data_IF_552853164076
#
_entry.id   IF_552853164076
#
_cell.length_a   1.000
_cell.length_b   1.000
_cell.length_c   1.000
_cell.angle_alpha   90.00
_cell.angle_beta   90.00
_cell.angle_gamma   90.00
#
_symmetry.space_group_name_H-M   'P 1'
#
loop_
_entity.id
_entity.type
_entity.pdbx_description
1 polymer ?
#
# COMPACT_ATOMS: atom_id res chain seq x y z
N UNK A 1 11.95 -9.94 32.13
CA UNK A 1 11.63 -9.53 30.82
C UNK A 1 11.45 -8.36 30.51
N UNK A 2 12.13 -7.81 29.41
CA UNK A 2 11.38 -6.63 28.74
C UNK A 2 9.95 -6.85 28.00
N UNK A 3 9.13 -5.82 27.70
CA UNK A 3 7.64 -5.96 27.43
C UNK A 3 7.12 -7.42 27.88
N UNK A 4 6.93 -7.31 29.35
CA UNK A 4 6.66 -8.80 30.58
C UNK A 4 4.92 -8.66 29.89
N UNK A 5 4.64 -7.72 30.11
CA UNK A 5 3.37 -7.28 30.20
C UNK A 5 2.53 -7.49 28.85
N UNK A 6 2.84 -7.20 27.39
CA UNK A 6 2.90 -7.42 26.03
C UNK A 6 2.87 -9.11 26.14
N UNK A 7 4.01 -9.16 26.57
CA UNK A 7 4.48 -10.86 26.17
C UNK A 7 3.31 -11.85 26.71
N UNK A 8 2.90 -11.53 28.47
CA UNK A 8 1.93 -12.24 28.46
C UNK A 8 0.41 -12.46 28.01
N UNK A 9 0.08 -11.00 27.52
CA UNK A 9 -1.02 -10.47 26.84
C UNK A 9 -1.04 -11.04 25.96
N UNK A 10 0.05 -11.56 25.07
CA UNK A 10 -0.34 -12.32 23.51
C UNK A 10 -0.06 -13.92 23.79
N UNK A 11 0.69 -14.33 24.92
CA UNK A 11 0.68 -15.68 25.41
C UNK A 11 -0.90 -16.31 25.64
N UNK A 12 -1.64 -15.34 26.32
CA UNK A 12 -3.12 -15.91 26.48
C UNK A 12 -3.79 -15.75 25.28
N UNK A 13 -3.68 -14.63 24.46
CA UNK A 13 -4.45 -14.74 22.95
C UNK A 13 -4.10 -15.86 22.18
N UNK A 14 -2.80 -16.03 21.80
CA UNK A 14 -2.35 -17.59 21.12
C UNK A 14 -2.34 -18.94 21.98
N UNK A 15 -3.18 -18.68 23.32
CA UNK A 15 -3.30 -19.98 24.30
C UNK A 15 -1.62 -21.10 24.25
N UNK A 16 -0.86 -20.18 24.71
CA UNK A 16 0.55 -20.96 24.42
C UNK A 16 0.84 -21.09 26.17
N UNK A 17 0.86 -21.84 26.54
CA UNK A 17 1.36 -22.03 28.34
C UNK A 17 3.08 -22.32 28.36
N UNK A 18 3.45 -22.43 27.45
CA UNK A 18 5.35 -22.56 27.66
C UNK A 18 6.17 -20.97 28.02
N UNK A 19 7.23 -21.03 28.83
CA UNK A 19 7.78 -19.72 29.50
C UNK A 19 9.09 -19.18 27.76
N UNK A 20 9.41 -20.44 27.03
CA UNK A 20 10.18 -19.57 26.34
C UNK A 20 9.44 -19.23 24.91
N UNK A 21 7.83 -19.12 24.77
CA UNK A 21 7.35 -18.01 23.68
C UNK A 21 7.62 -16.90 23.61
N UNK A 22 8.23 -16.51 22.40
CA UNK A 22 8.18 -15.12 21.88
C UNK A 22 9.64 -14.53 22.08
N UNK A 23 10.16 -15.38 22.13
CA UNK A 23 11.79 -14.57 22.44
C UNK A 23 12.17 -14.17 21.17
N UNK A 24 11.51 -14.45 19.86
CA UNK A 24 11.96 -13.99 18.85
C UNK A 24 10.63 -12.80 18.02
N UNK A 25 9.64 -12.44 19.35
CA UNK A 25 8.80 -11.87 19.00
C UNK A 25 8.92 -10.67 19.87
N UNK A 26 9.14 -9.42 19.26
CA UNK A 26 9.27 -7.96 20.22
C UNK A 26 8.14 -7.51 20.48
N UNK A 27 8.34 -6.89 21.93
CA UNK A 27 6.62 -6.33 21.90
C UNK A 27 7.60 -4.55 21.82
N UNK A 28 7.11 -3.50 22.30
CA UNK A 28 7.53 -2.07 22.35
C UNK A 28 8.82 -1.85 22.61
N UNK A 29 9.35 -1.97 23.80
CA UNK A 29 10.25 -1.51 23.97
C UNK A 29 11.48 -2.45 23.21
N UNK A 30 11.40 -3.60 23.78
CA UNK A 30 12.29 -4.74 22.40
C UNK A 30 12.53 -4.06 20.63
N UNK A 31 11.45 -3.58 20.29
CA UNK A 31 11.77 -3.44 19.25
C UNK A 31 12.31 -2.15 19.22
N UNK A 32 12.29 -0.97 19.82
CA UNK A 32 13.00 0.12 20.26
C UNK A 32 14.26 -0.11 20.18
N UNK A 33 14.26 -0.75 21.50
CA UNK A 33 16.02 -0.86 21.59
C UNK A 33 16.45 -2.29 20.49
N UNK A 34 15.85 -2.42 19.44
CA UNK A 34 16.10 -3.33 18.44
C UNK A 34 17.06 -2.45 17.12
N UNK A 35 15.96 -1.48 17.19
CA UNK A 35 15.79 -0.18 16.20
C UNK A 35 17.05 0.63 16.38
N UNK A 36 17.41 1.06 17.72
CA UNK A 36 18.55 2.12 17.81
C UNK A 36 19.77 1.30 17.01
N UNK A 37 20.01 0.07 16.75
CA UNK A 37 21.14 -1.19 16.75
C UNK A 37 21.43 -1.10 14.81
N UNK A 38 20.21 -0.27 14.26
CA UNK A 38 20.06 -0.75 12.86
C UNK A 38 20.16 0.44 12.35
N UNK A 39 21.09 0.88 10.82
CA UNK A 39 21.28 1.52 10.00
C UNK A 39 20.39 1.29 8.59
N UNK A 40 21.11 2.69 7.78
CA UNK A 40 20.50 2.21 6.27
C UNK A 40 20.66 1.07 5.39
N UNK A 41 21.86 0.73 5.75
CA UNK A 41 22.39 -0.54 5.07
C UNK A 41 21.50 -1.99 5.35
N UNK A 42 20.93 -1.57 6.91
CA UNK A 42 19.96 -3.02 7.19
C UNK A 42 18.65 -3.44 6.91
N UNK A 43 18.10 -1.89 5.73
CA UNK A 43 16.67 -2.18 5.24
C UNK A 43 17.04 -2.04 3.59
N UNK A 44 18.23 -1.52 3.24
CA UNK A 44 17.96 -2.23 1.60
C UNK A 44 18.75 -3.65 1.60
N UNK A 45 18.34 -4.30 0.26
CA UNK A 45 19.15 -5.34 -0.63
C UNK A 45 20.77 -5.25 -0.85
N UNK A 46 20.64 -3.56 -1.41
CA UNK A 46 21.73 -3.47 -1.62
C UNK A 46 21.67 -1.79 -1.81
N UNK A 47 23.03 -1.53 -3.23
CA UNK A 47 23.09 -0.47 -3.90
C UNK A 47 21.96 -0.33 -4.72
N UNK A 48 21.30 0.83 -4.78
CA UNK A 48 20.55 1.50 -5.65
C UNK A 48 20.94 1.75 -7.28
N UNK A 49 20.61 1.03 -8.39
CA UNK A 49 21.25 1.34 -9.52
C UNK A 49 20.24 2.54 -10.34
N UNK A 50 18.85 2.77 -10.17
CA UNK A 50 18.00 3.95 -10.65
C UNK A 50 17.51 4.33 -10.08
N UNK A 51 17.11 5.75 -10.22
CA UNK A 51 15.95 6.36 -9.28
C UNK A 51 14.96 6.65 -10.04
N UNK A 52 15.06 6.82 -11.22
CA UNK A 52 13.62 6.55 -11.78
C UNK A 52 12.67 5.38 -11.36
N UNK A 53 12.99 4.23 -10.98
CA UNK A 53 12.13 3.02 -10.70
C UNK A 53 12.87 2.24 -9.65
N UNK A 54 11.08 1.80 -9.06
CA UNK A 54 11.18 1.04 -7.72
C UNK A 54 11.84 -0.23 -8.45
N UNK A 55 12.31 -0.96 -7.53
CA UNK A 55 13.21 -2.51 -7.53
C UNK A 55 14.41 -2.90 -8.56
N UNK A 56 15.24 -1.61 -8.13
CA UNK A 56 16.61 -1.88 -8.70
C UNK A 56 17.40 -2.12 -7.86
N UNK A 57 17.80 -2.60 -6.91
CA UNK A 57 19.34 -2.85 -5.95
C UNK A 57 20.16 -3.82 -6.77
N UNK A 58 21.33 -3.45 -6.32
CA UNK A 58 21.96 -4.64 -6.46
C UNK A 58 21.70 -5.49 -4.67
N UNK A 59 22.74 -6.98 -4.73
CA UNK A 59 22.32 -7.56 -3.38
C UNK A 59 23.97 -7.09 -2.79
N UNK A 60 24.35 -6.05 -2.65
CA UNK A 60 25.72 -6.40 -2.27
C UNK A 60 25.40 -6.09 -0.39
N UNK A 61 24.15 -5.88 -0.24
CA UNK A 61 23.99 -5.53 1.23
C UNK A 61 23.58 -7.53 1.39
N UNK A 62 23.11 -7.94 0.97
CA UNK A 62 22.19 -9.21 0.77
C UNK A 62 23.85 -10.45 1.04
N UNK A 63 24.60 -9.93 0.31
CA UNK A 63 25.80 -10.90 -0.02
C UNK A 63 27.07 -10.10 1.17
N UNK A 64 27.20 -9.37 1.68
CA UNK A 64 27.78 -8.85 2.80
C UNK A 64 26.85 -8.79 4.18
N UNK A 65 25.81 -9.86 4.11
CA UNK A 65 25.02 -9.73 5.35
C UNK A 65 24.53 -8.39 6.10
N UNK A 66 24.40 -7.64 5.21
CA UNK A 66 24.38 -5.90 6.38
C UNK A 66 22.50 -5.73 5.97
N UNK A 67 21.90 -6.58 4.99
CA UNK A 67 20.40 -6.55 4.84
C UNK A 67 19.37 -7.32 6.32
N UNK A 68 19.02 -6.81 7.13
CA UNK A 68 18.53 -7.57 8.14
C UNK A 68 17.58 -6.94 8.60
N UNK A 69 16.75 -6.18 7.91
CA UNK A 69 15.27 -5.85 8.47
C UNK A 69 14.73 -5.51 7.42
N UNK A 70 13.25 -5.75 7.62
CA UNK A 70 12.45 -4.85 6.60
C UNK A 70 11.08 -4.90 7.39
N UNK A 71 10.69 -3.61 7.68
CA UNK A 71 9.36 -3.20 8.32
C UNK A 71 8.21 -3.20 7.80
N UNK A 72 8.53 -3.05 6.53
CA UNK A 72 7.11 -2.54 5.50
C UNK A 72 6.59 -3.68 4.73
N UNK A 73 6.22 -4.09 4.70
CA UNK A 73 5.85 -5.75 3.91
C UNK A 73 4.35 -5.93 4.16
N UNK A 74 3.46 -6.11 2.95
CA UNK A 74 2.15 -6.40 2.94
C UNK A 74 2.31 -8.13 3.01
N UNK A 75 0.82 -8.45 2.67
CA UNK A 75 0.61 -9.89 2.55
C UNK A 75 -0.46 -10.21 1.49
N UNK A 76 -1.02 -11.19 1.21
CA UNK A 76 -2.44 -11.25 0.45
C UNK A 76 -3.72 -10.99 1.41
N UNK A 77 -3.18 -10.51 2.64
CA UNK A 77 -4.17 -10.05 3.24
C UNK A 77 -4.88 -8.48 3.20
N UNK A 78 -3.85 -8.09 2.14
CA UNK A 78 -3.91 -6.31 1.64
C UNK A 78 -3.93 -6.46 0.52
N UNK A 79 -2.91 -6.01 -0.12
CA UNK A 79 -2.42 -5.86 -1.45
C UNK A 79 -1.76 -6.53 -1.78
N UNK A 80 -0.10 -7.10 -0.83
CA UNK A 80 0.34 -8.01 -1.35
C UNK A 80 0.01 -9.46 -2.37
N UNK A 81 0.78 -9.75 -2.70
CA UNK A 81 0.73 -11.23 -3.57
C UNK A 81 0.98 -12.47 -2.85
N UNK A 82 2.05 -12.56 -1.93
CA UNK A 82 2.73 -13.08 -0.84
C UNK A 82 1.82 -13.73 0.34
N UNK A 83 1.53 -15.01 0.35
CA UNK A 83 1.29 -15.43 1.75
C UNK A 83 1.86 -15.34 3.13
N UNK A 84 1.47 -15.36 4.48
CA UNK A 84 2.57 -15.01 5.14
C UNK A 84 3.63 -16.30 5.65
N UNK A 85 3.45 -17.12 5.35
CA UNK A 85 4.18 -18.66 5.16
C UNK A 85 5.30 -18.07 4.85
N UNK A 86 4.96 -17.81 2.76
CA UNK A 86 5.82 -17.80 1.91
C UNK A 86 7.10 -16.28 2.58
N UNK A 87 6.44 -15.55 2.89
CA UNK A 87 7.18 -14.29 3.80
C UNK A 87 8.05 -14.64 4.38
N UNK A 88 7.76 -15.19 5.52
CA UNK A 88 8.18 -15.90 6.36
C UNK A 88 9.26 -16.58 6.45
N UNK A 89 9.23 -17.83 5.49
CA UNK A 89 10.29 -18.88 4.71
C UNK A 89 11.22 -17.69 3.81
N UNK A 90 10.92 -17.00 3.86
CA UNK A 90 11.44 -15.96 2.33
C UNK A 90 12.75 -14.93 3.48
N UNK A 91 12.23 -14.86 4.69
CA UNK A 91 13.11 -13.93 5.36
C UNK A 91 13.85 -14.95 6.42
N UNK A 92 13.89 -15.96 6.57
CA UNK A 92 14.99 -16.63 6.44
C UNK A 92 16.25 -16.88 5.75
N UNK A 93 15.97 -16.67 4.56
CA UNK A 93 17.38 -16.94 3.93
C UNK A 93 18.43 -15.63 3.86
N UNK A 94 17.56 -14.51 5.08
CA UNK A 94 18.42 -13.38 5.20
C UNK A 94 18.79 -13.15 6.84
N UNK A 95 18.33 -14.60 7.20
CA UNK A 95 18.63 -14.92 9.17
C UNK A 95 19.57 -15.85 9.18
N UNK A 96 20.30 -16.19 8.49
CA UNK A 96 21.66 -17.04 8.37
C UNK A 96 22.75 -16.43 9.07
N UNK A 97 23.08 -15.22 8.68
CA UNK A 97 24.13 -14.54 9.97
C UNK A 97 23.79 -13.77 10.50
N UNK A 98 22.28 -13.26 10.87
CA UNK A 98 22.42 -12.31 12.44
C UNK A 98 20.35 -12.56 12.03
N UNK A 99 19.66 -11.97 13.23
CA UNK A 99 18.65 -12.50 12.83
C UNK A 99 17.49 -11.16 11.70
N UNK A 100 16.61 -11.69 11.32
CA UNK A 100 16.23 -10.53 10.47
C UNK A 100 14.66 -10.26 11.12
N UNK A 101 14.61 -8.63 11.28
CA UNK A 101 13.58 -7.98 11.98
C UNK A 101 12.56 -7.96 10.95
N UNK A 102 11.66 -8.31 11.10
CA UNK A 102 10.03 -8.37 10.04
C UNK A 102 9.22 -7.75 10.87
N UNK A 103 8.81 -6.74 10.52
CA UNK A 103 6.90 -6.10 10.56
C UNK A 103 6.32 -6.71 9.53
N UNK A 104 5.16 -6.93 9.46
CA UNK A 104 3.72 -7.10 8.64
C UNK A 104 2.97 -5.80 9.48
N UNK A 105 2.67 -5.28 8.01
CA UNK A 105 2.07 -4.06 8.43
C UNK A 105 0.89 -3.91 6.55
N UNK A 106 0.21 -4.80 6.79
CA UNK A 106 -0.79 -4.79 6.62
C UNK A 106 -2.25 -3.70 6.06
N UNK A 107 -2.01 -2.90 5.06
CA UNK A 107 -2.97 -2.23 5.03
C UNK A 107 -4.53 -2.39 5.68
N UNK A 108 -4.85 -1.59 6.84
CA UNK A 108 -6.12 -1.40 7.47
C UNK A 108 -6.67 -2.88 7.91
N UNK A 109 -5.71 -3.72 8.16
CA UNK A 109 -6.12 -5.29 8.76
C UNK A 109 -4.91 -5.83 9.81
N UNK A 110 -5.51 -6.42 10.40
CA UNK A 110 -4.03 -7.13 11.46
C UNK A 110 -3.94 -8.05 11.03
N UNK A 111 -4.59 -8.88 10.25
CA UNK A 111 -4.99 -10.77 9.87
C UNK A 111 -3.64 -10.97 9.49
N UNK A 112 -2.32 -10.31 8.49
CA UNK A 112 -1.09 -11.01 8.55
C UNK A 112 -0.44 -10.98 9.27
N UNK A 113 -0.69 -10.11 10.44
CA UNK A 113 0.17 -10.25 12.07
C UNK A 113 -0.35 -10.72 12.48
N UNK A 114 -1.81 -11.44 12.69
CA UNK A 114 -1.98 -12.62 13.52
C UNK A 114 -1.37 -13.67 13.14
N UNK A 115 -1.82 -14.27 12.20
CA UNK A 115 -1.31 -15.75 11.09
C UNK A 115 0.22 -14.93 11.54
N UNK A 116 1.15 -14.39 11.62
CA UNK A 116 2.79 -14.51 11.65
C UNK A 116 2.60 -14.69 13.07
N UNK A 117 2.25 -14.42 14.01
CA UNK A 117 2.54 -14.58 15.12
C UNK A 117 2.13 -15.86 15.90
N UNK A 118 0.85 -16.36 15.42
CA UNK A 118 0.48 -18.19 15.41
C UNK A 118 1.58 -19.04 14.48
N UNK A 119 2.23 -18.31 13.16
CA UNK A 119 2.85 -19.27 12.80
C UNK A 119 4.23 -19.49 13.66
N UNK A 120 4.80 -18.33 13.71
CA UNK A 120 6.15 -18.65 14.11
C UNK A 120 6.29 -19.18 15.96
N UNK A 121 4.92 -18.75 16.96
CA UNK A 121 4.65 -19.34 18.14
C UNK A 121 4.93 -20.90 18.28
N UNK A 122 3.78 -21.51 17.34
CA UNK A 122 3.67 -23.20 16.69
C UNK A 122 5.03 -23.41 16.49
N UNK A 123 6.18 -23.21 16.09
CA UNK A 123 7.27 -23.28 15.35
C UNK A 123 8.63 -22.25 15.86
N UNK A 124 8.76 -22.31 17.55
CA UNK A 124 9.60 -21.75 17.70
C UNK A 124 11.04 -21.67 17.09
N UNK A 125 11.51 -22.97 17.15
CA UNK A 125 12.78 -23.44 16.71
C UNK A 125 13.31 -22.77 15.53
N UNK A 126 12.10 -23.53 14.53
CA UNK A 126 12.20 -22.85 12.48
C UNK A 126 12.62 -21.02 12.74
N UNK A 127 11.71 -20.68 13.66
CA UNK A 127 11.37 -19.05 12.92
C UNK A 127 12.58 -18.55 13.90
N UNK A 128 13.55 -19.22 14.87
CA UNK A 128 13.95 -18.13 16.22
C UNK A 128 15.30 -17.21 15.92
N UNK A 129 15.18 -17.16 14.34
CA UNK A 129 16.13 -15.76 14.18
C UNK A 129 15.37 -15.38 13.08
N UNK A 130 14.24 -15.19 12.96
CA UNK A 130 13.19 -13.66 12.50
C UNK A 130 13.02 -13.08 13.95
N UNK A 131 13.42 -12.14 13.80
CA UNK A 131 12.53 -10.79 15.52
C UNK A 131 11.16 -10.45 14.45
N UNK A 132 9.99 -11.38 14.95
CA UNK A 132 8.94 -10.54 14.12
C UNK A 132 8.62 -9.48 15.00
N UNK A 133 8.17 -8.16 14.68
CA UNK A 133 7.05 -7.02 15.07
C UNK A 133 5.66 -6.93 14.30
N UNK A 134 4.75 -7.36 15.26
CA UNK A 134 3.62 -7.34 14.75
C UNK A 134 3.21 -5.72 14.68
N UNK A 135 2.58 -5.52 13.04
CA UNK A 135 2.34 -4.50 12.77
C UNK A 135 1.18 -4.12 11.66
N UNK A 136 0.43 -2.59 11.42
CA UNK A 136 -0.57 -2.62 10.30
C UNK A 136 -0.07 -1.11 10.19
N UNK A 137 -0.57 -0.99 8.39
CA UNK A 137 0.14 0.20 8.15
C UNK A 137 -1.91 1.11 7.87
N UNK A 138 -2.32 1.96 8.83
CA UNK A 138 -3.41 2.44 8.75
C UNK A 138 -3.28 3.87 7.62
N UNK A 139 -4.45 3.66 7.31
CA UNK A 139 -4.91 4.73 5.73
C UNK A 139 -5.41 5.66 6.89
N UNK A 140 -4.76 7.38 6.74
CA UNK A 140 -5.22 8.58 7.58
C UNK A 140 -5.41 9.48 6.34
N UNK A 141 -6.25 9.92 6.15
CA UNK A 141 -6.09 11.63 5.49
C UNK A 141 -6.00 12.71 6.51
N UNK A 142 -5.49 13.96 6.19
CA UNK A 142 -4.82 15.18 6.69
C UNK A 142 -5.46 15.59 6.32
N UNK A 143 -5.98 17.00 6.50
CA UNK A 143 -6.87 18.35 6.43
C UNK A 143 -6.46 19.61 7.31
N UNK A 144 -5.99 19.66 8.40
CA UNK A 144 -5.61 20.21 9.37
C UNK A 144 -4.48 20.77 9.00
N UNK A 145 -3.52 21.02 8.21
CA UNK A 145 -2.63 22.19 7.87
C UNK A 145 -2.41 22.82 7.65
N UNK A 146 -1.41 23.67 7.97
CA UNK A 146 -1.29 25.17 7.42
C UNK A 146 -1.05 25.37 6.11
N UNK A 147 -2.00 26.29 5.42
CA UNK A 147 -1.65 26.76 4.10
C UNK A 147 -1.78 25.37 3.25
N UNK A 148 -2.40 24.29 3.50
CA UNK A 148 -3.17 23.08 2.53
C UNK A 148 -4.13 23.56 2.01
N UNK A 149 -4.01 23.63 0.42
CA UNK A 149 -4.90 23.58 -0.48
C UNK A 149 -5.95 22.14 -1.23
N UNK A 150 -5.49 21.02 -0.68
CA UNK A 150 -6.12 19.76 -0.67
C UNK A 150 -6.04 18.88 0.50
N UNK A 151 -6.51 17.47 0.25
CA UNK A 151 -6.26 16.47 1.08
C UNK A 151 -4.83 16.35 1.14
N UNK A 152 -4.76 15.13 1.85
CA UNK A 152 -3.03 14.61 2.41
C UNK A 152 -3.63 13.42 2.85
N UNK A 153 -2.96 12.19 1.91
CA UNK A 153 -3.38 10.94 1.91
C UNK A 153 -1.74 10.43 3.08
N UNK A 154 -2.12 10.24 4.36
CA UNK A 154 -1.17 10.14 5.10
C UNK A 154 -0.83 8.31 5.97
N UNK A 155 0.06 7.59 5.50
CA UNK A 155 0.23 6.26 5.79
C UNK A 155 0.90 5.93 7.62
N UNK A 156 0.16 5.38 8.38
CA UNK A 156 0.78 5.30 9.15
C UNK A 156 1.06 3.50 9.78
N UNK A 157 1.91 3.69 9.99
CA UNK A 157 2.88 2.33 10.53
C UNK A 157 2.53 2.26 12.09
N UNK A 158 2.15 1.10 12.20
CA UNK A 158 2.00 0.57 13.88
C UNK A 158 2.91 -0.35 14.17
N UNK A 159 3.58 -0.69 15.23
CA UNK A 159 4.99 -1.38 15.43
C UNK A 159 4.49 -1.90 17.24
N UNK A 160 4.36 -3.32 17.17
CA UNK A 160 4.54 -4.12 19.02
C UNK A 160 3.05 -4.06 19.32
N UNK A 161 2.40 -3.61 18.49
CA UNK A 161 0.74 -3.70 18.74
C UNK A 161 0.38 -4.99 19.18
N UNK A 162 -0.93 -4.89 20.08
CA UNK A 162 -1.34 -6.45 20.21
C UNK A 162 -2.23 -6.59 19.03
N UNK A 163 -1.82 -7.43 17.99
CA UNK A 163 -3.60 -7.45 16.97
C UNK A 163 -4.52 -8.14 17.30
N UNK A 164 -4.55 -8.68 18.60
CA UNK A 164 -5.95 -9.34 19.64
C UNK A 164 -6.57 -8.00 19.99
N UNK A 165 -6.34 -6.95 20.02
CA UNK A 165 -6.91 -5.78 20.81
C UNK A 165 -8.14 -5.41 20.17
N UNK A 166 -9.54 -5.80 21.15
CA UNK A 166 -10.76 -5.31 20.37
C UNK A 166 -10.81 -4.19 20.26
N UNK A 167 -10.24 -3.05 20.50
CA UNK A 167 -10.79 -1.27 20.64
C UNK A 167 -10.18 -1.28 18.78
N UNK A 168 -8.72 -1.63 19.13
CA UNK A 168 -8.18 -2.19 17.37
C UNK A 168 -9.06 -2.79 16.17
N UNK A 169 -9.07 -3.83 16.62
CA UNK A 169 -9.97 -4.79 15.68
C UNK A 169 -11.39 -4.11 15.34
N UNK A 170 -12.15 -3.60 16.46
CA UNK A 170 -13.40 -2.48 16.30
C UNK A 170 -13.08 -1.36 14.95
N UNK A 171 -12.08 -1.05 15.38
CA UNK A 171 -11.83 0.55 14.75
C UNK A 171 -11.26 0.01 13.28
N UNK A 172 -10.69 -1.05 12.94
CA UNK A 172 -10.12 -1.02 11.80
C UNK A 172 -11.44 -1.68 10.93
N UNK A 173 -12.02 -2.82 10.90
CA UNK A 173 -12.97 -3.21 10.95
C UNK A 173 -14.32 -2.46 10.67
N UNK A 174 -14.24 -1.40 11.37
CA UNK A 174 -15.82 -0.64 11.28
C UNK A 174 -15.06 0.55 9.82
N UNK A 175 -13.87 0.62 9.77
CA UNK A 175 -13.53 1.67 9.03
C UNK A 175 -13.24 0.74 7.29
N UNK A 176 -13.20 -0.56 7.29
CA UNK A 176 -12.91 -1.38 6.14
C UNK A 176 -14.43 -1.35 6.02
N UNK A 177 -15.90 -1.69 6.63
CA UNK A 177 -17.18 -1.91 6.83
C UNK A 177 -17.53 -0.49 5.51
N UNK A 178 -17.04 0.49 5.98
CA UNK A 178 -17.90 1.66 5.63
C UNK A 178 -17.49 2.16 4.67
N UNK A 179 -15.88 1.79 3.83
CA UNK A 179 -15.36 2.28 2.59
C UNK A 179 -16.10 0.69 1.92
N UNK A 180 -15.83 -0.42 2.48
CA UNK A 180 -16.62 -1.09 1.10
C UNK A 180 -18.45 -0.72 0.79
N UNK A 181 -19.36 -0.42 1.82
CA UNK A 181 -20.64 0.06 1.88
C UNK A 181 -20.19 1.41 0.74
N UNK A 182 -19.30 2.67 0.91
CA UNK A 182 -19.17 4.05 0.05
C UNK A 182 -18.39 3.18 -1.18
N UNK A 183 -17.69 2.03 -1.77
CA UNK A 183 -17.38 0.95 -2.78
C UNK A 183 -18.91 0.64 -3.34
N UNK A 184 -19.46 0.30 -2.49
CA UNK A 184 -21.21 0.03 -3.32
C UNK A 184 -21.80 0.69 -3.70
N UNK A 185 -21.88 2.31 -3.47
CA UNK A 185 -22.66 3.18 -3.20
C UNK A 185 -21.95 3.87 -4.37
N UNK A 186 -20.64 3.81 -4.70
CA UNK A 186 -19.97 5.00 -5.68
C UNK A 186 -20.46 4.03 -7.08
N UNK A 187 -20.05 2.76 -7.16
CA UNK A 187 -20.48 1.96 -8.11
C UNK A 187 -22.00 1.70 -8.44
N UNK A 188 -23.23 1.89 -7.87
CA UNK A 188 -24.09 1.90 -7.78
C UNK A 188 -24.29 3.20 -8.80
N UNK A 189 -24.07 4.55 -8.28
CA UNK A 189 -24.19 5.57 -8.84
C UNK A 189 -23.63 5.58 -10.32
N UNK A 190 -22.53 4.77 -10.65
CA UNK A 190 -21.99 4.87 -11.78
C UNK A 190 -22.69 4.12 -12.72
N UNK A 191 -23.41 2.78 -12.21
CA UNK A 191 -24.17 2.19 -12.92
C UNK A 191 -25.42 2.53 -13.33
N UNK A 192 -25.84 3.60 -12.87
CA UNK A 192 -27.13 4.51 -12.72
C UNK A 192 -26.92 5.87 -14.09
N UNK A 193 -25.52 6.21 -13.63
CA UNK A 193 -25.50 7.39 -14.56
C UNK A 193 -24.62 6.80 -15.60
N UNK A 194 -24.06 6.14 -16.09
CA UNK A 194 -23.77 5.09 -17.44
C UNK A 194 -24.50 4.24 -18.10
N UNK A 195 -25.86 4.37 -17.82
CA UNK A 195 -26.47 3.06 -17.83
C UNK A 195 -26.59 2.82 -19.50
N UNK A 196 -26.95 4.00 -20.08
CA UNK A 196 -26.91 3.62 -22.06
C UNK A 196 -26.03 3.09 -22.17
N UNK A 197 -24.28 3.59 -22.05
CA UNK A 197 -23.32 3.58 -22.87
C UNK A 197 -22.92 2.05 -22.02
N UNK A 198 -23.15 1.61 -20.99
CA UNK A 198 -22.71 0.17 -20.07
C UNK A 198 -23.98 -0.72 -20.80
N UNK A 199 -25.13 -0.58 -21.56
CA UNK A 199 -25.84 -1.26 -22.16
C UNK A 199 -25.68 -1.50 -23.74
N UNK A 200 -24.97 0.00 -24.16
CA UNK A 200 -24.53 -0.69 -25.62
C UNK A 200 -22.95 -1.06 -25.81
N UNK A 201 -22.34 -1.55 -24.70
CA UNK A 201 -20.97 -1.81 -24.75
C UNK A 201 -21.68 -3.54 -24.24
N UNK A 202 -22.58 -3.91 -23.78
CA UNK A 202 -22.89 -5.23 -22.87
C UNK A 202 -21.94 -5.50 -21.56
N UNK A 203 -21.65 -4.35 -20.70
CA UNK A 203 -20.86 -4.32 -19.74
C UNK A 203 -21.81 -4.46 -18.28
N UNK A 204 -21.40 -5.18 -17.37
CA UNK A 204 -21.88 -5.58 -16.12
C UNK A 204 -20.71 -5.13 -15.35
N UNK A 205 -21.31 -4.02 -14.67
CA UNK A 205 -20.46 -3.91 -13.39
C UNK A 205 -20.45 -4.28 -12.03
N UNK A 206 -19.06 -4.79 -11.49
CA UNK A 206 -19.60 -5.29 -9.99
C UNK A 206 -17.94 -5.35 -9.08
N UNK A 207 -18.20 -5.14 -7.86
CA UNK A 207 -16.56 -5.17 -7.27
C UNK A 207 -15.62 -6.24 -7.65
N UNK A 208 -16.12 -7.08 -7.55
CA UNK A 208 -15.17 -8.69 -7.80
C UNK A 208 -14.68 -7.84 -8.95
N UNK A 209 -15.16 -7.63 -10.39
CA UNK A 209 -14.59 -7.26 -11.22
C UNK A 209 -13.33 -6.28 -10.92
N UNK A 210 -13.86 -5.18 -10.38
CA UNK A 210 -13.16 -3.86 -9.79
C UNK A 210 -12.12 -4.71 -8.92
N UNK A 211 -12.17 -5.70 -8.21
CA UNK A 211 -10.80 -6.23 -7.31
C UNK A 211 -9.76 -6.73 -8.18
N UNK A 212 -10.09 -7.02 -9.86
CA UNK A 212 -8.57 -7.62 -10.35
C UNK A 212 -7.87 -6.31 -10.90
N UNK A 213 -8.43 -5.43 -10.58
CA UNK A 213 -7.73 -3.53 -11.10
C UNK A 213 -7.01 -3.63 -9.59
N UNK A 214 -7.71 -3.73 -8.65
CA UNK A 214 -7.03 -3.65 -7.07
C UNK A 214 -7.74 -4.32 -5.96
N UNK A 215 -7.09 -5.36 -5.64
CA UNK A 215 -7.73 -6.07 -4.47
C UNK A 215 -8.40 -5.98 -3.09
N UNK A 216 -7.63 -4.48 -2.72
CA UNK A 216 -8.42 -3.46 -2.04
C UNK A 216 -9.74 -2.99 -1.74
N UNK A 217 -10.31 -3.01 -2.86
CA UNK A 217 -11.51 -2.78 -3.09
C UNK A 217 -12.55 -3.05 -2.34
N UNK A 218 -12.29 -4.82 -2.78
CA UNK A 218 -13.24 -5.67 -2.22
C UNK A 218 -13.22 -5.92 -0.70
N UNK A 219 -11.87 -5.47 -0.12
CA UNK A 219 -11.20 -5.53 1.23
C UNK A 219 -12.14 -4.50 2.24
N UNK A 220 -12.47 -3.39 1.34
CA UNK A 220 -12.45 -1.88 2.07
C UNK A 220 -11.14 -1.22 2.60
N UNK A 221 -9.80 -1.19 1.86
CA UNK A 221 -8.94 -1.21 2.73
C UNK A 221 -7.81 0.14 2.11
N UNK A 222 -8.64 0.74 1.17
CA UNK A 222 -7.68 1.36 0.26
C UNK A 222 -9.00 3.09 -0.24
N UNK A 223 -8.16 3.63 -0.73
CA UNK A 223 -9.64 5.07 -1.15
C UNK A 223 -10.17 4.61 -2.37
N UNK A 224 -11.98 4.47 -2.57
CA UNK A 224 -12.45 4.29 -3.22
C UNK A 224 -12.25 5.00 -4.50
N UNK A 225 -12.05 6.22 -4.92
CA UNK A 225 -12.26 6.75 -6.14
C UNK A 225 -11.18 6.78 -6.99
N UNK A 226 -10.05 6.86 -6.89
CA UNK A 226 -8.76 5.99 -7.70
C UNK A 226 -8.86 4.73 -8.17
N UNK A 227 -9.08 3.79 -7.15
CA UNK A 227 -8.88 2.00 -8.04
C UNK A 227 -10.47 1.94 -8.53
N UNK A 228 -11.07 2.64 -8.35
CA UNK A 228 -12.76 2.51 -9.29
C UNK A 228 -12.71 3.61 -10.65
N UNK A 229 -12.43 4.38 -10.90
CA UNK A 229 -12.00 5.18 -11.85
C UNK A 229 -11.30 4.45 -12.78
N UNK A 230 -9.91 3.43 -12.10
CA UNK A 230 -9.25 3.00 -13.13
C UNK A 230 -9.85 1.64 -13.68
N UNK A 231 -10.64 1.20 -13.11
CA UNK A 231 -11.71 -0.08 -13.59
C UNK A 231 -12.63 0.58 -14.32
N UNK A 232 -13.62 1.33 -14.20
CA UNK A 232 -14.06 2.01 -15.26
C UNK A 232 -13.44 2.46 -16.24
N UNK A 233 -12.63 2.92 -16.56
CA UNK A 233 -11.77 3.39 -17.82
C UNK A 233 -11.47 2.15 -18.48
N UNK A 234 -10.63 1.16 -17.73
CA UNK A 234 -10.40 -0.34 -18.30
C UNK A 234 -11.57 -1.18 -18.67
N UNK A 235 -12.66 -1.29 -17.91
CA UNK A 235 -13.63 -1.84 -18.42
C UNK A 235 -14.63 -1.14 -19.98
N UNK A 236 -14.41 0.35 -19.75
CA UNK A 236 -15.23 0.43 -20.92
C UNK A 236 -14.37 0.86 -22.26
N UNK A 237 -13.32 1.12 -21.88
CA UNK A 237 -12.20 1.04 -23.15
C UNK A 237 -11.87 0.04 -23.60
N UNK A 238 -11.57 -1.40 -23.06
CA UNK A 238 -11.60 -2.98 -23.35
C UNK A 238 -12.62 -3.21 -24.25
N UNK A 239 -13.88 -2.98 -23.61
CA UNK A 239 -14.84 -3.84 -24.42
C UNK A 239 -15.24 -2.72 -25.76
N UNK A 240 -14.98 -1.29 -25.44
CA UNK A 240 -15.23 -0.74 -26.68
C UNK A 240 -14.33 -1.10 -27.83
N UNK A 241 -12.73 -0.94 -27.44
CA UNK A 241 -11.64 -1.56 -28.63
C UNK A 241 -11.38 -2.89 -28.52
N UNK A 242 -12.10 -3.66 -28.09
CA UNK A 242 -11.52 -5.12 -28.12
C UNK A 242 -13.00 -6.14 -28.19
N UNK A 243 -13.48 -5.59 -27.11
CA UNK A 243 -14.68 -7.33 -26.76
C UNK A 243 -15.85 -6.92 -28.35
N UNK A 244 -15.88 -5.54 -28.27
CA UNK A 244 -17.14 -4.60 -29.31
C UNK A 244 -16.15 -4.65 -30.90
N UNK A 245 -15.45 -5.47 -30.67
CA UNK A 245 -14.36 -5.02 -32.49
C UNK A 245 -14.02 -6.13 -32.89
N UNK A 246 -14.63 -6.26 -33.95
CA UNK A 246 -14.41 -7.85 -34.74
C UNK A 246 -13.46 -7.60 -35.72
N UNK A 247 -12.99 -6.50 -35.69
CA UNK A 247 -11.47 -5.99 -36.41
C UNK A 247 -10.23 -6.40 -35.83
N UNK A 248 -10.59 -5.95 -34.58
CA UNK A 248 -9.20 -6.22 -33.67
C UNK A 248 -9.62 -7.41 -33.12
N UNK A 249 -10.78 -8.26 -32.81
CA UNK A 249 -10.46 -9.43 -32.37
C UNK A 249 -9.75 -10.84 -33.78
N UNK A 250 -10.25 -10.15 -35.06
CA UNK A 250 -10.27 -10.99 -36.13
C UNK A 250 -8.62 -10.96 -35.96
N UNK A 251 -7.81 -9.64 -36.29
CA UNK A 251 -6.24 -9.75 -36.10
C UNK A 251 -5.55 -10.73 -35.08
N UNK A 252 -6.04 -10.54 -33.96
CA UNK A 252 -5.28 -11.09 -33.02
C UNK A 252 -5.57 -12.81 -33.37
N UNK A 253 -6.86 -12.91 -33.53
CA UNK A 253 -6.68 -14.44 -34.30
C UNK A 253 -5.89 -14.91 -34.80
N UNK A 254 -5.51 -14.00 -35.84
CA UNK A 254 -4.49 -14.09 -37.26
C UNK A 254 -3.21 -14.84 -36.28
N UNK A 255 -2.71 -14.18 -35.00
CA UNK A 255 -1.58 -14.18 -34.29
C UNK A 255 -1.75 -15.69 -33.54
N UNK A 256 -3.09 -16.05 -33.62
CA UNK A 256 -3.03 -17.56 -32.59
C UNK A 256 -4.06 -17.07 -31.04
N UNK A 257 -3.71 -15.78 -31.19
CA UNK A 257 -4.34 -14.90 -29.70
C UNK A 257 -5.60 -15.70 -29.56
N UNK A 258 -5.98 -16.69 -28.68
CA UNK A 258 -7.34 -16.77 -27.69
C UNK A 258 -7.81 -15.98 -26.89
N UNK A 259 -9.27 -15.47 -27.33
CA UNK A 259 -10.07 -14.66 -26.47
C UNK A 259 -9.76 -15.14 -25.03
N UNK A 260 -10.04 -16.27 -24.50
CA UNK A 260 -9.21 -16.63 -22.86
C UNK A 260 -8.25 -15.77 -22.84
N UNK A 261 -7.35 -15.52 -23.43
CA UNK A 261 -6.00 -14.58 -22.64
C UNK A 261 -6.51 -12.81 -22.87
N UNK A 262 -7.41 -12.69 -22.89
CA UNK A 262 -7.77 -10.70 -23.06
C UNK A 262 -8.37 -10.95 -22.17
N UNK A 263 -7.84 -9.15 -21.37
CA UNK A 263 -8.59 -9.05 -20.01
C UNK A 263 -7.78 -7.76 -19.88
N UNK A 264 -9.10 -7.02 -19.61
CA UNK A 264 -9.18 -5.56 -19.38
C UNK A 264 -8.06 -4.49 -17.87
N UNK A 265 -7.56 -5.90 -16.88
CA UNK A 265 -6.70 -5.31 -15.98
C UNK A 265 -5.37 -5.70 -16.76
N UNK A 266 -5.12 -6.44 -17.43
CA UNK A 266 -3.68 -6.82 -17.86
C UNK A 266 -2.76 -5.81 -18.20
N UNK A 267 -3.25 -4.75 -18.88
CA UNK A 267 -2.24 -3.50 -19.40
C UNK A 267 -2.01 -2.69 -18.41
N UNK A 268 -3.37 -2.32 -17.29
CA UNK A 268 -3.11 -1.56 -16.06
C UNK A 268 -2.39 -2.77 -15.12
N UNK A 269 -1.71 -3.83 -15.19
CA UNK A 269 -0.54 -4.58 -14.11
C UNK A 269 0.50 -4.39 -14.67
N UNK A 270 0.63 -4.65 -16.08
CA UNK A 270 2.11 -4.78 -17.28
C UNK A 270 2.50 -3.63 -17.26
N UNK A 271 1.62 -2.31 -17.49
CA UNK A 271 2.05 -1.53 -17.53
C UNK A 271 2.04 0.00 -16.44
N UNK A 272 2.13 -0.62 -15.45
CA UNK A 272 1.36 0.25 -13.99
C UNK A 272 2.18 1.73 -14.14
N UNK A 273 3.21 1.73 -14.06
CA UNK A 273 4.51 2.52 -14.15
C UNK A 273 3.89 3.94 -15.76
N UNK A 274 3.21 3.89 -16.50
CA UNK A 274 2.82 4.22 -16.96
C UNK A 274 1.12 5.50 -16.30
N UNK A 275 1.03 4.91 -15.44
CA UNK A 275 -0.32 5.25 -14.80
C UNK A 275 0.26 6.45 -13.95
N UNK A 276 0.65 7.63 -14.27
CA UNK A 276 1.49 8.52 -13.17
C UNK A 276 0.93 9.68 -13.27
N UNK A 277 -0.24 10.46 -14.13
CA UNK A 277 -0.36 11.47 -14.44
C UNK A 277 -2.28 11.49 -14.69
N UNK A 278 -3.05 12.82 -14.79
CA UNK A 278 -4.39 13.07 -14.78
C UNK A 278 -4.73 12.67 -16.12
N UNK A 279 -4.55 11.79 -17.22
CA UNK A 279 -5.11 11.66 -18.18
C UNK A 279 -5.06 9.99 -18.62
N UNK A 280 -5.62 9.86 -17.39
CA UNK A 280 -5.33 7.73 -17.01
C UNK A 280 -6.37 7.54 -18.49
N UNK A 281 -7.31 7.71 -18.67
CA UNK A 281 -8.13 6.87 -19.78
C UNK A 281 -7.36 6.96 -21.14
N UNK A 282 -6.63 8.09 -21.46
CA UNK A 282 -5.59 8.10 -22.71
C UNK A 282 -4.74 7.04 -22.51
N UNK A 283 -4.10 6.95 -21.34
CA UNK A 283 -2.87 5.98 -20.92
C UNK A 283 -3.65 4.40 -20.92
N UNK A 284 -4.61 4.52 -20.32
CA UNK A 284 -5.07 3.34 -20.50
C UNK A 284 -5.30 2.90 -22.46
N UNK A 285 -5.90 3.70 -23.22
CA UNK A 285 -5.44 3.07 -24.72
C UNK A 285 -4.40 3.00 -24.92
N UNK A 286 -3.38 3.55 -24.40
CA UNK A 286 -1.98 3.25 -24.95
C UNK A 286 -1.31 2.22 -24.14
N UNK A 287 -1.42 2.11 -22.90
CA UNK A 287 -0.96 0.84 -22.30
C UNK A 287 -1.91 -0.60 -23.66
N UNK A 288 -3.13 -0.52 -23.44
CA UNK A 288 -4.18 -1.40 -24.19
C UNK A 288 -3.33 -1.80 -25.39
N UNK A 289 -2.88 -0.84 -26.52
CA UNK A 289 -2.67 -0.37 -27.72
C UNK A 289 -1.32 -1.70 -27.66
N UNK A 290 -0.13 -1.50 -26.56
CA UNK A 290 0.97 -1.93 -25.87
C UNK A 290 0.48 -3.68 -25.73
N UNK A 291 -0.18 -3.70 -24.82
CA UNK A 291 -0.89 -5.13 -24.37
C UNK A 291 -1.25 -5.94 -25.68
N UNK A 292 -2.09 -5.23 -26.49
CA UNK A 292 -2.73 -6.43 -27.71
C UNK A 292 -1.10 -6.65 -28.51
N UNK A 293 -0.49 -5.53 -29.38
CA UNK A 293 0.84 -5.60 -29.55
C UNK A 293 1.81 -7.22 -28.92
N UNK A 294 1.83 -6.72 -27.61
CA UNK A 294 2.79 -8.32 -27.10
C UNK A 294 1.71 -8.83 -27.26
N UNK A 295 0.70 -9.50 -26.66
CA UNK A 295 0.17 -11.37 -27.01
C UNK A 295 0.62 -11.86 -28.65
N UNK A 296 0.78 -10.25 -29.26
CA UNK A 296 1.33 -11.24 -30.56
C UNK A 296 2.25 -11.33 -30.83
N UNK A 297 3.56 -11.41 -29.81
CA UNK A 297 4.67 -11.54 -29.57
C UNK A 297 5.26 -9.92 -30.42
N UNK A 298 4.87 -8.95 -30.30
CA UNK A 298 4.76 -7.93 -31.04
C UNK A 298 5.14 -8.08 -32.64
N UNK A 299 4.83 -9.03 -33.14
CA UNK A 299 4.63 -9.24 -34.66
C UNK A 299 3.76 -8.11 -35.34
N UNK A 300 2.59 -8.05 -34.79
CA UNK A 300 1.46 -6.75 -34.69
C UNK A 300 1.66 -5.96 -34.00
N UNK A 301 1.68 -3.96 -34.70
CA UNK A 301 1.59 -3.09 -34.14
C UNK A 301 -0.14 -2.90 -33.82
N UNK A 302 -0.43 -2.23 -33.05
CA UNK A 302 -1.33 -2.18 -32.73
C UNK A 302 -1.50 -0.22 -32.46
N UNK A 303 -2.26 -0.05 -33.26
CA UNK A 303 -2.61 1.70 -33.16
C UNK A 303 -4.31 1.66 -33.09
N UNK A 304 -4.83 2.00 -31.83
CA UNK A 304 -6.21 2.03 -31.65
C UNK A 304 -7.02 3.52 -32.43
N UNK A 305 -7.72 3.57 -33.21
CA UNK A 305 -8.35 5.07 -33.50
C UNK A 305 -8.53 5.66 -31.87
N UNK A 306 -8.93 7.22 -32.06
CA UNK A 306 -9.07 7.81 -30.84
C UNK A 306 -10.78 8.15 -30.48
N UNK A 307 -10.25 8.18 -29.10
CA UNK A 307 -11.82 7.24 -28.17
C UNK A 307 -12.83 8.61 -28.87
N UNK A 308 -14.07 7.82 -29.11
CA UNK A 308 -14.89 8.64 -29.85
C UNK A 308 -15.95 10.05 -28.35
N UNK A 309 -16.40 10.86 -28.98
CA UNK A 309 -16.28 12.09 -27.88
C UNK A 309 -17.44 11.61 -26.77
N UNK A 310 -18.28 10.92 -27.47
CA UNK A 310 -19.67 10.21 -26.68
C UNK A 310 -19.07 9.37 -25.31
N UNK A 311 -17.89 8.45 -25.65
CA UNK A 311 -17.29 7.75 -24.23
C UNK A 311 -16.57 8.68 -23.81
N UNK A 312 -15.75 9.85 -24.08
CA UNK A 312 -14.77 10.69 -23.15
C UNK A 312 -16.15 11.68 -22.45
N UNK A 313 -17.06 11.93 -23.06
CA UNK A 313 -17.92 12.11 -22.19
C UNK A 313 -18.54 11.78 -20.52
N UNK A 314 -18.83 10.15 -21.34
CA UNK A 314 -18.87 9.50 -20.14
C UNK A 314 -18.30 9.01 -19.01
N UNK A 315 -16.86 8.82 -19.65
CA UNK A 315 -16.25 8.69 -18.62
C UNK A 315 -15.53 10.04 -17.70
N UNK A 316 -15.82 11.36 -18.22
CA UNK A 316 -15.63 12.52 -17.46
C UNK A 316 -16.97 12.38 -15.99
N UNK A 317 -18.14 11.81 -16.79
CA UNK A 317 -19.07 11.70 -15.55
C UNK A 317 -18.35 11.02 -14.87
N UNK A 318 -18.38 9.65 -15.43
CA UNK A 318 -17.71 8.47 -14.33
C UNK A 318 -16.48 9.17 -13.50
N UNK A 319 -15.37 10.37 -13.85
CA UNK A 319 -14.16 10.62 -12.97
C UNK A 319 -14.90 11.89 -12.28
N UNK A 320 -15.88 12.65 -12.40
CA UNK A 320 -16.73 13.41 -11.41
C UNK A 320 -17.43 12.53 -10.13
N UNK A 321 -18.16 11.38 -10.46
CA UNK A 321 -18.60 10.71 -9.87
C UNK A 321 -17.65 10.18 -8.51
N UNK A 322 -16.88 9.57 -8.92
CA UNK A 322 -15.82 9.36 -8.41
C UNK A 322 -14.75 9.90 -7.40
N UNK A 323 -14.44 11.62 -7.97
CA UNK A 323 -14.02 12.31 -7.15
C UNK A 323 -15.13 13.06 -6.08
N UNK A 324 -16.04 13.17 -6.47
CA UNK A 324 -17.23 14.15 -5.70
C UNK A 324 -17.41 12.69 -4.49
N UNK A 325 -16.83 11.64 -4.20
CA UNK A 325 -16.59 10.79 -3.33
C UNK A 325 -15.71 10.33 -2.66
N UNK A 326 -14.15 11.04 -3.01
CA UNK A 326 -13.35 11.35 -2.19
C UNK A 326 -13.34 12.36 -1.18
N UNK A 327 -12.29 12.50 0.05
CA UNK A 327 -12.14 12.96 0.97
C UNK A 327 -12.00 14.41 0.25
N UNK A 328 -12.53 15.83 0.84
CA UNK A 328 -11.87 17.18 0.78
C UNK A 328 -11.77 17.69 2.18
N UNK A 329 -11.37 19.08 2.17
CA UNK A 329 -10.68 19.93 3.07
C UNK A 329 -11.89 19.71 4.13
N UNK A 330 -13.25 19.89 3.62
CA UNK A 330 -14.82 20.36 4.14
C UNK A 330 -15.19 19.45 4.19
N UNK A 331 -14.99 18.00 4.21
CA UNK A 331 -15.82 16.99 4.25
C UNK A 331 -14.97 16.01 3.92
N UNK A 332 -14.18 14.72 5.29
CA UNK A 332 -13.92 13.72 5.63
C UNK A 332 -14.93 12.57 5.17
N UNK A 333 -15.45 11.96 4.76
CA UNK A 333 -16.22 10.75 4.77
C UNK A 333 -16.11 10.07 6.12
N UNK A 334 -16.74 9.40 6.87
CA UNK A 334 -17.04 8.52 7.62
C UNK A 334 -15.97 7.38 7.38
N UNK A 335 -16.32 7.26 6.10
CA UNK A 335 -15.21 5.67 5.48
C UNK A 335 -13.94 6.17 5.86
N UNK A 336 -13.34 6.85 5.61
CA UNK A 336 -11.71 7.33 5.81
C UNK A 336 -11.34 8.09 7.31
N UNK A 337 -10.18 8.25 7.86
CA UNK A 337 -10.03 8.04 9.03
C UNK A 337 -9.26 9.47 9.22
N UNK A 338 -9.14 10.25 9.97
CA UNK A 338 -8.37 11.54 10.22
C UNK A 338 -7.41 11.02 10.81
N UNK A 339 -6.22 12.05 10.32
CA UNK A 339 -5.07 11.78 10.37
C UNK A 339 -4.66 12.29 12.49
N UNK A 340 -5.35 13.31 12.79
CA UNK A 340 -5.23 13.64 14.30
C UNK A 340 -6.03 12.71 15.31
N UNK A 341 -7.13 12.15 14.78
CA UNK A 341 -7.73 11.18 15.59
C UNK A 341 -7.99 10.10 15.67
N UNK A 342 -6.94 9.32 14.70
CA UNK A 342 -6.71 8.13 14.57
C UNK A 342 -5.17 8.05 15.18
N UNK A 343 -4.55 9.14 15.05
CA UNK A 343 -3.08 9.15 16.37
C UNK A 343 -3.55 9.25 17.50
N UNK A 344 -4.57 10.15 18.09
CA UNK A 344 -4.88 10.32 19.73
C UNK A 344 -5.66 8.67 19.68
N UNK A 345 -6.66 8.23 18.82
CA UNK A 345 -6.79 6.46 19.33
C UNK A 345 -5.91 5.81 19.60
N UNK A 346 -4.73 5.57 18.70
CA UNK A 346 -3.89 4.62 18.64
C UNK A 346 -2.91 4.96 19.91
N UNK A 347 -2.76 6.24 20.50
CA UNK A 347 -1.96 6.85 21.54
C UNK A 347 -3.07 6.16 22.90
N UNK A 348 -4.59 5.89 22.65
CA UNK A 348 -4.98 5.23 23.85
C UNK A 348 -4.72 3.42 24.10
N UNK A 349 -4.49 3.22 23.17
CA UNK A 349 -4.13 1.61 23.27
C UNK A 349 -3.28 1.51 23.89
N UNK A 350 -2.98 -0.21 24.67
CA UNK A 350 -2.40 0.08 25.46
C UNK A 350 -0.70 -0.50 25.42
N UNK A 351 -0.50 -0.98 23.70
CA UNK A 351 0.63 -1.43 23.32
C UNK A 351 0.33 -0.58 21.73
N UNK A 352 1.92 -0.62 21.36
CA UNK A 352 2.24 0.11 20.23
C UNK A 352 3.14 1.51 20.02
N UNK A 353 3.80 1.53 18.95
CA UNK A 353 4.52 2.72 18.36
C UNK A 353 4.23 3.33 17.67
N UNK A 354 4.13 4.69 17.01
CA UNK A 354 3.51 5.20 15.88
C UNK A 354 5.04 5.26 15.06
N UNK A 355 4.67 5.30 13.57
CA UNK A 355 5.68 5.69 12.39
C UNK A 355 4.85 6.36 11.53
N UNK A 356 5.61 7.36 10.99
CA UNK A 356 5.31 8.09 9.67
C UNK A 356 5.63 6.77 8.52
N UNK A 357 4.74 6.10 7.65
CA UNK A 357 5.53 5.80 6.40
C UNK A 357 5.39 6.59 5.38
N UNK A 358 6.62 6.58 4.74
CA UNK A 358 7.43 7.10 3.13
C UNK A 358 6.91 8.30 2.95
N UNK A 359 7.19 9.68 4.54
CA UNK A 359 7.18 10.95 4.56
C UNK A 359 6.88 11.69 2.97
N UNK A 360 7.84 11.29 2.09
CA UNK A 360 8.32 11.93 0.74
C UNK A 360 6.92 11.62 0.00
N UNK A 361 6.31 10.94 -0.42
CA UNK A 361 5.64 10.69 -1.21
C UNK A 361 3.97 11.58 -0.68
N UNK A 362 4.33 12.30 0.32
CA UNK A 362 2.88 13.39 0.82
C UNK A 362 2.94 14.01 -0.53
N UNK A 363 1.58 14.31 -1.07
CA UNK A 363 1.22 15.27 -2.08
C UNK A 363 1.54 16.91 -1.74
N UNK A 364 2.64 16.97 -1.92
CA UNK A 364 3.27 18.15 -1.31
C UNK A 364 2.61 19.47 -2.35
N UNK A 365 2.30 19.04 -3.53
CA UNK A 365 1.51 19.96 -4.52
C UNK A 365 0.52 20.80 -4.02
N UNK A 366 -0.57 19.96 -2.85
CA UNK A 366 -1.77 20.33 -2.23
C UNK A 366 -0.84 21.56 -0.93
N UNK A 367 0.28 21.65 -0.79
CA UNK A 367 0.98 22.53 -0.04
C UNK A 367 1.32 24.07 -0.44
N UNK A 368 0.76 25.34 -0.08
CA UNK A 368 1.40 26.33 -0.35
C UNK A 368 2.36 26.80 0.90
N UNK A 369 3.52 26.09 0.89
CA UNK A 369 4.28 26.49 1.98
C UNK A 369 5.99 26.16 1.62
N UNK A 370 6.44 26.47 2.21
CA UNK A 370 8.04 25.85 2.20
C UNK A 370 8.39 24.19 2.57
N UNK A 371 8.70 23.85 2.60
CA UNK A 371 8.95 21.76 2.53
C UNK A 371 9.26 21.94 4.19
N UNK A 372 10.27 22.67 4.42
CA UNK A 372 10.96 22.22 5.82
C UNK A 372 9.89 22.99 6.71
N UNK A 373 9.21 24.29 6.27
CA UNK A 373 8.46 24.52 7.45
C UNK A 373 7.19 23.74 7.70
N UNK A 374 6.68 22.96 6.65
CA UNK A 374 5.28 22.25 6.32
C UNK A 374 5.87 21.14 7.32
N UNK A 375 7.20 20.67 7.32
CA UNK A 375 7.02 19.09 7.94
C UNK A 375 7.81 19.51 9.27
N UNK A 376 7.75 20.85 9.44
CA UNK A 376 8.03 21.11 11.02
C UNK A 376 6.73 21.31 11.83
N UNK A 377 5.36 22.01 10.93
CA UNK A 377 4.38 21.87 11.46
C UNK A 377 3.64 20.47 11.27
N UNK A 378 4.13 19.69 10.64
CA UNK A 378 3.38 18.16 10.36
C UNK A 378 4.40 17.85 11.46
N UNK A 379 5.76 17.59 12.14
CA UNK A 379 6.14 16.69 13.18
C UNK A 379 5.05 16.86 14.33
N UNK A 380 5.12 18.57 14.36
CA UNK A 380 4.11 19.04 15.84
C UNK A 380 2.93 18.40 15.57
N UNK A 381 1.95 18.47 15.04
CA UNK A 381 0.80 17.55 14.73
C UNK A 381 1.45 16.30 14.90
N UNK A 382 2.24 15.26 14.52
CA UNK A 382 2.10 14.06 14.52
C UNK A 382 2.87 14.00 16.10
N UNK A 383 3.64 14.62 17.00
CA UNK A 383 4.16 14.26 18.59
C UNK A 383 2.61 14.87 19.35
N UNK A 384 2.12 16.06 18.56
CA UNK A 384 1.22 16.60 19.51
C UNK A 384 0.02 15.25 19.98
N UNK A 385 -0.67 14.83 18.98
CA UNK A 385 -1.88 13.91 18.70
C UNK A 385 -1.44 12.32 18.77
N UNK A 386 -0.05 11.92 18.45
CA UNK A 386 0.47 10.68 18.86
C UNK A 386 1.17 10.20 20.39
N UNK A 387 1.31 11.68 20.66
CA UNK A 387 1.97 11.47 22.82
C UNK A 387 3.54 11.01 22.74
N UNK A 388 3.32 9.90 23.25
CA UNK A 388 4.49 9.01 23.82
C UNK A 388 5.08 8.05 23.13
N UNK A 389 3.58 7.80 22.33
CA UNK A 389 3.98 6.71 21.18
C UNK A 389 4.34 7.05 19.49
N UNK A 390 4.35 8.38 19.10
CA UNK A 390 5.01 9.22 17.99
C UNK A 390 6.27 9.30 18.17
N UNK A 391 7.37 7.93 18.23
CA UNK A 391 9.01 7.84 17.91
C UNK A 391 9.07 7.85 17.34
N UNK A 392 8.87 7.41 15.82
CA UNK A 392 9.30 7.30 14.62
C UNK A 392 9.16 7.98 12.98
N UNK A 393 9.88 8.01 12.28
CA UNK A 393 9.22 7.71 10.98
C UNK A 393 10.10 6.89 10.31
N UNK A 394 9.68 6.58 9.05
CA UNK A 394 10.36 6.32 8.01
C UNK A 394 11.56 6.85 6.96
N UNK A 395 12.53 6.95 7.50
CA UNK A 395 13.30 7.43 6.88
C UNK A 395 14.27 6.76 5.84
N UNK A 396 14.09 5.48 5.92
CA UNK A 396 14.95 4.22 5.30
C UNK A 396 14.09 3.97 4.41
N UNK A 397 13.28 4.22 3.80
CA UNK A 397 11.98 3.85 2.82
C UNK A 397 12.50 3.62 1.17
N UNK A 398 12.59 2.59 0.87
CA UNK A 398 13.93 2.10 0.04
C UNK A 398 12.90 1.81 -1.49
N UNK A 399 11.29 2.04 -1.21
CA UNK A 399 10.58 2.13 -2.86
C UNK A 399 10.30 3.68 -3.09
N UNK A 400 11.00 4.58 -2.70
CA UNK A 400 10.77 5.76 -3.45
C UNK A 400 11.32 5.95 -5.19
N UNK A 401 10.64 6.07 -5.88
CA UNK A 401 10.56 6.58 -7.15
C UNK A 401 10.67 8.17 -7.85
N UNK A 402 11.16 8.28 -9.39
CA UNK A 402 11.74 9.60 -9.48
C UNK A 402 11.93 10.63 -8.48
N UNK A 403 13.58 10.91 -9.13
CA UNK A 403 13.88 12.10 -8.09
C UNK A 403 13.50 13.07 -7.22
N UNK A 404 12.63 13.86 -8.03
CA UNK A 404 11.60 14.49 -6.62
C UNK A 404 11.34 14.07 -5.37
N UNK A 405 11.46 13.11 -4.99
CA UNK A 405 10.89 12.73 -3.84
C UNK A 405 12.16 12.89 -2.75
N UNK A 406 13.82 12.26 -3.24
CA UNK A 406 14.73 12.47 -2.82
C UNK A 406 15.16 13.79 -2.44
N UNK A 407 14.70 14.73 -3.56
CA UNK A 407 14.74 15.85 -3.27
C UNK A 407 14.29 16.51 -1.74
N UNK A 408 13.24 15.81 -1.22
CA UNK A 408 12.34 16.49 0.46
C UNK A 408 13.38 15.65 1.34
N UNK A 409 14.08 14.66 0.87
CA UNK A 409 14.42 14.18 2.34
C UNK A 409 14.99 14.64 3.59
N UNK A 410 16.22 15.55 2.71
CA UNK A 410 17.17 16.49 3.97
C UNK A 410 16.14 17.48 4.44
N UNK A 411 15.18 18.34 4.09
CA UNK A 411 14.34 19.19 5.12
C UNK A 411 13.37 18.70 5.70
N UNK A 412 12.80 17.22 5.14
CA UNK A 412 11.86 16.32 5.84
C UNK A 412 13.14 15.97 7.86
N UNK A 413 14.11 15.43 7.45
CA UNK A 413 15.07 15.14 7.97
C UNK A 413 15.55 15.74 8.76
N UNK A 414 15.48 17.48 8.61
CA UNK A 414 15.82 18.90 9.55
C UNK A 414 14.99 18.69 9.78
N UNK A 415 13.31 18.65 9.32
CA UNK A 415 12.99 19.21 10.30
C UNK A 415 12.33 18.10 11.51
N UNK A 416 12.56 17.02 11.83
CA UNK A 416 12.58 16.26 12.54
C UNK A 416 13.46 16.11 13.71
N UNK A 417 14.61 16.67 13.42
CA UNK A 417 15.52 16.70 14.54
C UNK A 417 15.73 16.94 15.71
N UNK A 418 14.41 17.99 16.11
CA UNK A 418 13.92 18.31 17.72
C UNK A 418 13.17 17.51 18.50
N UNK A 419 12.74 16.21 17.33
CA UNK A 419 11.77 15.44 18.09
C UNK A 419 12.15 14.03 18.49
N UNK A 420 13.62 13.91 18.20
CA UNK A 420 14.34 13.09 19.14
C UNK A 420 13.90 11.66 18.18
N UNK A 421 13.13 11.76 16.77
CA UNK A 421 12.54 10.24 16.46
C UNK A 421 13.49 9.33 16.05
N UNK A 422 13.37 7.89 16.26
CA UNK A 422 14.36 6.73 16.00
C UNK A 422 13.77 6.78 14.31
N UNK A 423 14.30 5.78 13.62
CA UNK A 423 14.52 5.98 11.99
C UNK A 423 14.14 4.53 11.68
N UNK A 424 13.14 4.31 10.95
CA UNK A 424 12.51 3.36 10.60
C UNK A 424 12.93 2.93 9.32
N UNK A 425 12.70 1.36 8.53
CA UNK A 425 12.98 1.50 6.60
C UNK A 425 12.42 -0.06 6.72
N UNK A 426 11.94 0.00 5.32
CA UNK A 426 11.37 -1.13 4.61
C UNK A 426 11.43 -0.87 3.60
N UNK A 427 10.93 -1.51 2.16
CA UNK A 427 10.45 -1.61 1.26
C UNK A 427 9.05 -1.80 0.55
N UNK A 428 8.42 -1.58 1.60
CA UNK A 428 7.17 -1.54 1.45
C UNK A 428 6.62 -2.75 0.53
N UNK A 429 7.11 -4.51 0.75
CA UNK A 429 7.06 -5.28 -0.01
C UNK A 429 5.87 -5.72 -0.71
N UNK A 430 5.01 -6.19 -1.71
CA UNK A 430 3.98 -6.19 -2.40
C UNK A 430 3.95 -7.66 -2.60
N UNK A 431 5.48 -8.09 -3.39
CA UNK A 431 5.37 -9.07 -4.10
C UNK A 431 5.59 -10.19 -3.72
N UNK A 432 6.05 -11.37 -4.33
CA UNK A 432 6.26 -12.60 -4.20
C UNK A 432 7.34 -13.09 -2.96
N UNK A 433 8.21 -11.77 -2.48
CA UNK A 433 9.45 -12.11 -1.47
C UNK A 433 9.06 -10.89 -0.38
N UNK A 434 9.98 -10.51 0.05
CA UNK A 434 10.44 -9.63 1.31
C UNK A 434 11.51 -8.42 0.50
N UNK A 435 11.46 -8.45 -0.81
CA UNK A 435 12.66 -7.95 -0.92
C UNK A 435 11.99 -6.93 -2.58
N UNK A 436 10.63 -7.50 -2.68
CA UNK A 436 10.04 -6.80 -4.09
C UNK A 436 8.93 -5.77 -3.69
N UNK A 437 8.69 -4.47 -3.97
CA UNK A 437 8.07 -3.57 -4.07
C UNK A 437 6.48 -4.08 -4.73
N UNK A 438 6.90 -4.18 -6.34
CA UNK A 438 5.95 -4.60 -7.41
C UNK A 438 5.53 -6.04 -7.22
N UNK A 439 4.16 -5.78 -6.86
CA UNK A 439 3.40 -7.63 -7.16
C UNK A 439 3.14 -8.15 -8.37
N UNK A 440 4.01 -7.82 -9.54
CA UNK A 440 3.67 -8.16 -10.79
C UNK A 440 4.58 -8.13 -11.66
N UNK A 441 6.38 -8.05 -10.96
CA UNK A 441 7.95 -7.67 -11.49
C UNK A 441 8.32 -9.25 -11.51
#
# INVERSE_FOLDING_TARGET
MLDKEYKTTLAQELKINDIDFGKNILGPQAFLDYLSLLKKENFAPGKRLDFETVDTFDNSNIDNGLFCANLHVHTHYSDGTSDVKTILEDSLKFAEKKPFLLGITDHDTVEGAKEALSIVSRDYNKYKNIKIVAGVEISTVGTHFKKQTGTLDIHTLLYGINPFDKRLNNFLDEKRRLKFSLAEEVLNKLKFALSELLSSLQITLSLEEASKIHPMITKGQDEVSHPLKKYIYAKILFSYYVENNTFVLERLKKYGVSEALLSYEKPVQKYKKMFNNARYFYIYKNALEKYLSFLTGDKEQFVLNEIPENIINNLLKAKMICEENHPSLENIQPAFSSFEETLAFISSLDFGIISIAHPARLKLSNINKDIRDFFSDFWAVYKKYGGDRALCYEKYYQSYDRRKYFSYLEDIDAAAEKYSFLFTGGIDSHGDNVIRRCPYS
#
